data_IF_208931455418
#
_entry.id   IF_208931455418
#
_cell.length_a   1.000
_cell.length_b   1.000
_cell.length_c   1.000
_cell.angle_alpha   90.00
_cell.angle_beta   90.00
_cell.angle_gamma   90.00
#
_symmetry.space_group_name_H-M   'P 1'
#
loop_
_entity.id
_entity.type
_entity.pdbx_description
1 polymer ?
#
# COMPACT_ATOMS: atom_id res chain seq x y z
N UNK A 1 -2.66 -0.33 -8.01
CA UNK A 1 -3.36 1.12 -8.21
C UNK A 1 -4.81 0.89 -7.79
N UNK A 2 -5.26 0.98 -6.80
CA UNK A 2 -6.81 0.59 -7.00
C UNK A 2 -7.59 1.57 -7.48
N UNK A 3 -8.97 0.88 -7.36
CA UNK A 3 -10.24 1.69 -7.67
C UNK A 3 -10.18 2.70 -7.30
N UNK A 4 -10.04 3.89 -7.94
CA UNK A 4 -9.78 5.40 -7.74
C UNK A 4 -11.55 6.02 -7.53
N UNK A 5 -12.29 5.40 -8.40
CA UNK A 5 -13.44 5.74 -8.45
C UNK A 5 -14.17 5.37 -6.94
N UNK A 6 -13.53 4.78 -6.13
CA UNK A 6 -14.10 4.71 -4.61
C UNK A 6 -14.29 5.58 -4.03
N UNK A 7 -12.84 6.54 -4.34
CA UNK A 7 -12.77 7.80 -3.25
C UNK A 7 -14.10 8.68 -3.50
N UNK A 8 -15.45 8.55 -4.37
CA UNK A 8 -16.12 9.08 -4.36
C UNK A 8 -17.11 8.70 -3.42
N UNK A 9 -16.90 7.49 -3.08
CA UNK A 9 -17.85 6.60 -1.92
C UNK A 9 -17.16 6.63 -0.62
N UNK A 10 -16.03 6.54 -0.63
CA UNK A 10 -15.01 6.90 0.92
C UNK A 10 -16.07 8.17 1.72
N UNK A 11 -15.68 7.70 3.02
CA UNK A 11 -15.92 9.14 4.06
C UNK A 11 -14.79 9.57 4.14
N UNK A 12 -13.96 10.36 3.88
CA UNK A 12 -12.79 10.71 4.28
C UNK A 12 -12.94 12.05 4.79
N UNK A 13 -11.66 12.34 6.22
CA UNK A 13 -11.13 13.51 7.05
C UNK A 13 -10.28 13.63 6.78
N UNK A 14 -9.78 15.25 6.98
CA UNK A 14 -8.12 15.32 7.62
C UNK A 14 -8.52 14.94 9.23
N UNK A 15 -7.10 14.83 9.75
CA UNK A 15 -7.23 13.81 11.22
C UNK A 15 -5.57 14.39 11.21
N UNK A 16 -5.08 15.31 12.65
CA UNK A 16 -4.18 16.22 12.87
C UNK A 16 -3.03 14.55 13.38
N UNK A 17 -1.70 15.06 13.18
CA UNK A 17 -1.09 14.40 13.88
C UNK A 17 -1.09 14.01 15.43
N UNK A 18 -1.03 14.85 16.06
CA UNK A 18 -1.66 14.60 17.42
C UNK A 18 -2.78 14.20 17.82
N UNK A 19 -3.71 13.82 16.91
CA UNK A 19 -5.17 12.91 17.62
C UNK A 19 -4.81 11.48 16.99
N UNK A 20 -3.57 11.19 16.46
CA UNK A 20 -2.99 9.59 16.07
C UNK A 20 -1.82 9.12 16.76
N UNK A 21 -1.54 10.18 17.40
CA UNK A 21 -0.25 9.97 18.28
C UNK A 21 0.17 8.72 19.14
N UNK A 22 0.80 7.99 19.17
CA UNK A 22 0.69 6.57 20.04
C UNK A 22 0.09 5.85 19.30
N UNK A 23 0.12 5.62 18.37
CA UNK A 23 -0.64 4.29 17.52
C UNK A 23 0.34 3.74 16.85
N UNK A 24 -0.48 2.51 16.27
CA UNK A 24 0.53 1.57 15.96
C UNK A 24 -0.32 1.82 14.21
N UNK A 25 0.57 2.25 13.24
CA UNK A 25 0.08 1.61 12.04
C UNK A 25 0.92 0.71 10.83
N UNK A 26 0.04 -0.28 10.67
CA UNK A 26 0.04 -0.86 9.07
C UNK A 26 -0.01 -0.68 8.34
N UNK A 27 1.51 -0.46 7.44
CA UNK A 27 2.02 0.41 6.41
C UNK A 27 2.26 -0.74 5.53
N UNK A 28 0.75 -0.45 4.36
CA UNK A 28 0.90 -1.56 2.90
C UNK A 28 2.77 -0.98 2.58
N UNK A 29 3.49 -1.56 2.68
CA UNK A 29 5.10 -1.59 1.77
C UNK A 29 5.41 -1.09 0.33
N UNK A 30 4.31 -1.78 -0.21
CA UNK A 30 4.53 -2.34 -1.88
C UNK A 30 3.92 -0.42 -1.97
N UNK A 31 2.60 0.02 -1.72
CA UNK A 31 1.63 1.18 -1.94
C UNK A 31 3.05 2.09 -1.35
N UNK A 32 3.19 2.59 -0.45
CA UNK A 32 4.17 3.25 0.49
C UNK A 32 5.94 3.49 -0.20
N UNK A 33 6.20 2.78 -0.34
CA UNK A 33 7.51 2.48 -1.46
C UNK A 33 7.29 2.99 -2.71
N UNK A 34 6.43 2.74 -3.71
CA UNK A 34 5.89 2.46 -4.56
C UNK A 34 5.66 4.31 -4.41
N UNK A 35 4.77 5.22 -3.99
CA UNK A 35 4.43 6.64 -3.95
C UNK A 35 5.55 6.87 -3.35
N UNK A 36 6.87 6.73 -2.65
CA UNK A 36 7.96 7.64 -2.14
C UNK A 36 9.16 7.55 -3.40
N UNK A 37 9.27 6.38 -4.29
CA UNK A 37 9.39 6.24 -5.34
C UNK A 37 9.00 7.10 -6.72
N UNK A 38 7.62 7.32 -6.86
CA UNK A 38 7.11 8.02 -7.67
C UNK A 38 6.72 9.69 -7.62
N UNK A 39 6.85 9.92 -6.00
CA UNK A 39 6.32 11.65 -6.00
C UNK A 39 8.24 12.29 -5.35
N UNK A 40 8.84 11.64 -5.14
CA UNK A 40 10.30 12.29 -4.55
C UNK A 40 11.21 11.82 -5.84
N UNK A 41 11.32 10.92 -6.21
CA UNK A 41 12.27 10.22 -7.57
C UNK A 41 12.06 10.72 -9.03
N UNK A 42 10.27 10.50 -9.14
CA UNK A 42 10.07 11.57 -10.67
C UNK A 42 10.95 12.66 -10.60
N UNK A 43 11.82 13.14 -11.45
CA UNK A 43 12.56 14.25 -11.48
C UNK A 43 13.97 13.93 -11.40
N UNK A 44 14.37 13.63 -10.92
CA UNK A 44 15.49 13.52 -9.93
C UNK A 44 16.42 12.28 -11.10
N UNK A 45 17.41 12.21 -12.27
CA UNK A 45 18.42 11.70 -13.19
C UNK A 45 18.37 10.10 -12.42
N UNK A 46 17.70 8.83 -13.33
CA UNK A 46 17.72 7.55 -12.58
C UNK A 46 19.25 7.21 -12.50
N UNK A 47 20.17 8.02 -12.87
CA UNK A 47 21.79 7.27 -12.50
C UNK A 47 21.70 7.89 -10.98
N UNK A 48 21.27 8.86 -10.28
CA UNK A 48 21.25 9.34 -9.20
C UNK A 48 21.44 8.00 -7.81
N UNK A 49 20.30 7.31 -8.30
CA UNK A 49 20.10 6.01 -7.41
C UNK A 49 20.04 4.81 -7.70
N UNK A 50 21.16 5.15 -9.05
CA UNK A 50 21.78 3.41 -9.41
C UNK A 50 23.18 3.55 -8.71
N UNK A 51 23.01 2.18 -8.30
CA UNK A 51 24.68 1.48 -8.12
C UNK A 51 25.76 1.76 -9.16
N UNK A 52 27.12 1.80 -9.19
CA UNK A 52 28.31 1.33 -9.87
C UNK A 52 27.97 0.46 -10.79
N UNK A 53 26.94 -1.00 -10.31
CA UNK A 53 26.62 -2.08 -10.91
C UNK A 53 25.16 -2.14 -11.37
N UNK A 54 24.66 -1.03 -11.31
CA UNK A 54 23.21 -0.56 -12.36
C UNK A 54 22.20 -1.33 -11.59
N UNK A 55 22.68 -1.41 -9.97
CA UNK A 55 21.13 -1.61 -9.75
C UNK A 55 20.18 -0.50 -8.83
N UNK A 56 19.24 -0.46 -9.12
CA UNK A 56 18.55 0.17 -8.81
C UNK A 56 17.61 0.60 -7.62
N UNK A 57 18.42 1.62 -6.29
CA UNK A 57 18.19 1.37 -4.73
C UNK A 57 17.29 2.49 -3.93
N UNK A 58 16.74 3.73 -5.43
CA UNK A 58 15.96 4.64 -4.47
C UNK A 58 14.76 3.93 -3.51
N UNK A 59 14.34 2.94 -3.42
CA UNK A 59 13.80 2.30 -2.07
C UNK A 59 14.75 2.99 -0.76
N UNK A 60 15.80 2.90 -0.62
CA UNK A 60 16.65 2.86 0.25
C UNK A 60 16.48 4.72 0.91
N UNK A 61 16.43 5.62 -0.24
CA UNK A 61 16.43 7.26 0.14
C UNK A 61 15.03 7.14 0.43
N UNK A 62 13.91 6.58 -0.08
CA UNK A 62 12.88 6.73 0.22
C UNK A 62 12.20 6.11 1.90
N UNK A 63 12.96 5.56 2.34
CA UNK A 63 12.52 4.62 3.59
C UNK A 63 13.40 5.85 4.67
N UNK A 64 14.94 6.06 4.31
CA UNK A 64 15.37 7.15 5.32
C UNK A 64 14.79 8.75 5.39
N UNK A 65 14.08 8.90 4.27
CA UNK A 65 13.11 10.23 4.16
C UNK A 65 12.00 10.18 4.96
N UNK A 66 11.52 9.19 4.40
CA UNK A 66 9.97 9.20 5.03
C UNK A 66 9.69 8.19 6.43
N UNK A 67 10.45 7.52 6.71
CA UNK A 67 10.43 7.18 8.02
C UNK A 67 10.63 7.98 9.26
N UNK A 68 11.06 8.94 9.07
CA UNK A 68 11.32 9.90 10.19
C UNK A 68 9.67 10.59 10.63
N UNK A 69 9.14 10.92 9.23
CA UNK A 69 7.65 11.30 9.98
C UNK A 69 6.77 10.50 11.21
N UNK A 70 6.77 9.30 11.09
CA UNK A 70 6.39 8.41 11.67
C UNK A 70 6.83 8.75 13.49
N UNK A 71 7.87 8.26 13.52
CA UNK A 71 8.37 8.79 14.70
C UNK A 71 8.69 10.08 15.19
N UNK A 72 8.50 10.94 14.87
CA UNK A 72 8.18 13.24 14.47
C UNK A 72 7.00 12.91 15.40
N UNK A 73 6.36 12.29 14.84
CA UNK A 73 4.63 12.08 15.31
C UNK A 73 4.26 11.08 16.42
N UNK A 74 4.82 10.48 16.38
CA UNK A 74 4.67 9.53 17.98
C UNK A 74 3.77 7.66 17.33
N UNK A 75 4.30 8.11 15.85
CA UNK A 75 3.49 6.63 15.46
C UNK A 75 4.62 5.46 15.14
N UNK A 76 4.45 4.80 15.51
CA UNK A 76 4.59 3.26 14.92
C UNK A 76 4.07 2.39 13.73
N UNK A 77 5.59 2.69 13.28
CA UNK A 77 4.65 2.17 11.30
C UNK A 77 5.50 0.53 11.51
N UNK A 78 4.62 -0.17 11.12
CA UNK A 78 4.98 -1.74 10.74
C UNK A 78 4.16 -2.11 9.66
N UNK A 79 5.58 -2.40 8.83
CA UNK A 79 5.55 -2.48 7.56
C UNK A 79 5.43 -4.06 6.36
N UNK A 80 3.90 -4.09 6.32
CA UNK A 80 3.45 -5.16 5.31
C UNK A 80 4.29 -5.38 4.27
N UNK A 81 5.15 -6.58 3.75
CA UNK A 81 5.35 -6.88 2.60
C UNK A 81 4.28 -7.66 1.63
N UNK A 82 3.41 -8.00 0.72
CA UNK A 82 2.82 -8.73 -0.16
C UNK A 82 3.99 -10.16 0.11
N UNK A 83 3.14 -10.85 0.29
CA UNK A 83 3.84 -12.74 0.10
C UNK A 83 4.37 -12.78 -0.79
N UNK A 84 5.09 -13.79 -1.76
CA UNK A 84 5.97 -14.50 -2.37
C UNK A 84 4.65 -15.37 -2.64
N UNK A 85 4.37 -15.71 -3.48
CA UNK A 85 3.43 -16.66 -4.42
C UNK A 85 3.46 -18.22 -3.60
N UNK A 86 3.05 -18.25 -2.24
CA UNK A 86 2.77 -19.94 -1.22
C UNK A 86 1.60 -20.46 -1.49
N UNK A 87 1.55 -21.46 -2.22
CA UNK A 87 0.40 -22.49 -2.49
C UNK A 87 -1.07 -21.62 -2.16
N UNK A 88 -0.84 -20.90 -3.12
CA UNK A 88 -2.60 -20.24 -3.81
C UNK A 88 -2.69 -21.53 -4.81
N UNK A 89 -3.71 -22.28 -5.55
CA UNK A 89 -3.81 -23.06 -6.60
C UNK A 89 -3.38 -22.30 -7.59
N UNK A 90 -2.87 -23.05 -8.39
CA UNK A 90 -2.26 -23.06 -9.06
C UNK A 90 -2.81 -22.12 -10.55
N UNK A 91 -4.03 -22.31 -10.75
CA UNK A 91 -5.07 -21.33 -11.73
C UNK A 91 -5.07 -19.81 -11.01
N UNK A 92 -4.73 -19.50 -9.88
CA UNK A 92 -5.10 -18.40 -9.65
C UNK A 92 -4.00 -17.14 -9.83
N UNK A 93 -2.89 -18.26 -9.40
CA UNK A 93 -1.37 -17.19 -9.47
C UNK A 93 -1.14 -17.42 -11.07
N UNK A 94 -1.49 -18.24 -11.74
CA UNK A 94 -1.08 -17.82 -13.77
C UNK A 94 -1.95 -16.99 -14.03
N UNK A 95 -3.17 -16.83 -13.33
CA UNK A 95 -3.90 -15.59 -13.87
C UNK A 95 -3.48 -13.68 -13.29
N UNK A 96 -3.03 -14.20 -11.97
CA UNK A 96 -1.90 -12.87 -11.76
C UNK A 96 -0.65 -13.11 -12.29
N UNK A 97 -0.48 -14.10 -13.04
CA UNK A 97 0.85 -13.89 -13.67
C UNK A 97 0.60 -13.54 -14.78
N UNK A 98 -0.48 -13.99 -15.59
CA UNK A 98 -1.21 -13.89 -16.82
C UNK A 98 -1.45 -12.47 -16.84
N UNK A 99 -1.48 -11.73 -16.06
CA UNK A 99 -2.48 -10.54 -15.84
C UNK A 99 -0.61 -9.05 -15.34
N UNK A 100 0.06 -9.87 -14.92
CA UNK A 100 0.93 -8.91 -14.82
C UNK A 100 2.17 -8.97 -16.62
N UNK A 101 1.95 -10.58 -16.94
CA UNK A 101 2.70 -10.27 -17.89
C UNK A 101 2.06 -9.87 -19.41
N UNK A 102 0.49 -9.25 -19.19
CA UNK A 102 -0.32 -8.70 -19.91
C UNK A 102 0.19 -7.05 -19.99
N UNK A 103 -0.15 -7.13 -18.42
CA UNK A 103 0.70 -5.58 -17.88
C UNK A 103 2.14 -5.19 -18.25
N UNK A 104 3.12 -6.02 -18.63
CA UNK A 104 4.25 -6.14 -18.90
C UNK A 104 3.95 -6.00 -20.59
N UNK A 105 3.79 -7.12 -21.33
CA UNK A 105 3.83 -6.99 -22.35
C UNK A 105 3.08 -5.52 -22.87
N UNK A 106 2.34 -4.94 -22.45
CA UNK A 106 1.22 -3.69 -22.73
C UNK A 106 2.45 -2.73 -22.21
N UNK A 107 3.39 -2.62 -21.57
CA UNK A 107 4.34 -1.56 -21.22
C UNK A 107 5.70 -1.97 -22.12
N UNK A 108 5.82 -2.58 -22.55
CA UNK A 108 6.85 -3.17 -23.68
C UNK A 108 6.41 -2.73 -25.06
N UNK A 109 4.88 -2.76 -25.28
CA UNK A 109 4.09 -2.61 -26.87
C UNK A 109 4.18 -0.87 -26.87
N UNK A 110 3.80 -0.47 -25.27
CA UNK A 110 4.09 1.28 -25.36
C UNK A 110 5.39 1.83 -25.34
N UNK A 111 6.45 0.94 -25.25
CA UNK A 111 8.08 1.37 -25.32
C UNK A 111 8.40 1.25 -26.59
N UNK A 112 7.87 0.30 -27.42
CA UNK A 112 7.73 -0.02 -29.05
C UNK A 112 7.13 1.19 -29.80
N UNK A 113 6.28 1.45 -29.15
CA UNK A 113 5.19 2.48 -29.78
C UNK A 113 5.87 4.25 -29.24
N UNK A 114 6.49 4.57 -28.48
CA UNK A 114 7.68 5.61 -28.38
C UNK A 114 6.40 6.76 -27.55
N UNK A 115 5.10 6.15 -27.08
CA UNK A 115 4.54 6.55 -25.94
C UNK A 115 4.84 7.24 -24.75
N UNK A 116 5.64 8.04 -24.86
CA UNK A 116 6.66 8.02 -23.52
C UNK A 116 5.92 8.34 -22.04
N UNK A 117 4.29 9.14 -22.36
CA UNK A 117 3.80 9.25 -21.17
C UNK A 117 2.99 8.20 -21.14
N UNK A 118 2.57 7.20 -21.70
CA UNK A 118 1.77 5.97 -21.06
C UNK A 118 3.20 5.09 -21.01
N UNK A 119 4.01 4.75 -21.69
CA UNK A 119 5.25 4.23 -20.73
C UNK A 119 5.77 4.49 -19.62
N UNK A 120 5.80 5.95 -19.30
CA UNK A 120 6.64 6.16 -17.96
C UNK A 120 5.34 6.15 -16.76
N UNK A 121 4.33 5.83 -17.36
CA UNK A 121 2.99 5.83 -16.03
C UNK A 121 2.69 4.44 -15.65
N UNK A 122 2.71 3.30 -17.20
CA UNK A 122 2.63 1.88 -16.73
C UNK A 122 3.95 1.23 -16.36
N UNK A 123 5.32 1.90 -16.72
CA UNK A 123 6.24 2.16 -16.15
C UNK A 123 7.07 1.90 -14.23
N UNK A 124 5.91 3.14 -14.21
CA UNK A 124 5.63 3.14 -12.97
C UNK A 124 4.89 2.29 -12.17
N UNK A 125 3.52 2.07 -12.58
CA UNK A 125 2.83 1.07 -12.47
C UNK A 125 3.02 -0.60 -12.24
N UNK A 126 4.19 -0.47 -13.38
CA UNK A 126 4.89 -2.01 -13.11
C UNK A 126 6.31 -1.96 -13.04
N UNK A 127 6.57 -0.77 -12.05
CA UNK A 127 7.93 -0.74 -11.54
C UNK A 127 8.04 -1.65 -10.33
N UNK A 128 8.68 -2.95 -10.84
CA UNK A 128 8.74 -4.16 -10.11
C UNK A 128 9.30 -3.80 -8.75
N UNK A 129 9.11 -3.84 -7.65
CA UNK A 129 9.70 -3.85 -6.24
C UNK A 129 10.83 -5.28 -7.11
N UNK A 130 11.82 -4.88 -7.19
CA UNK A 130 12.74 -6.17 -7.84
C UNK A 130 13.13 -6.39 -6.28
N UNK A 131 13.93 -7.97 -6.82
CA UNK A 131 14.20 -8.59 -5.53
C UNK A 131 15.23 -7.79 -4.64
N UNK A 132 16.35 -7.12 -5.43
CA UNK A 132 16.77 -6.08 -4.98
C UNK A 132 16.30 -5.05 -3.40
N UNK A 133 15.11 -4.46 -4.70
CA UNK A 133 14.34 -3.48 -3.73
C UNK A 133 13.77 -3.84 -2.63
N UNK A 134 12.95 -4.74 -2.88
CA UNK A 134 12.55 -5.72 -1.37
C UNK A 134 13.60 -6.40 -0.15
N UNK A 135 14.65 -6.93 -0.86
CA UNK A 135 15.48 -7.09 0.02
C UNK A 135 16.09 -6.02 0.57
N UNK A 136 17.09 -4.99 0.20
CA UNK A 136 17.17 -4.35 0.67
C UNK A 136 16.50 -2.95 1.33
N UNK A 137 15.23 -2.80 1.12
CA UNK A 137 14.08 -2.35 1.82
C UNK A 137 13.60 -3.24 3.54
N UNK A 138 13.66 -4.56 3.34
CA UNK A 138 13.64 -5.22 4.13
C UNK A 138 15.39 -5.01 5.29
N UNK A 139 16.29 -5.46 4.65
CA UNK A 139 17.29 -4.83 5.41
C UNK A 139 17.32 -3.73 6.32
N UNK A 140 17.34 -2.47 4.96
CA UNK A 140 17.06 -1.08 6.22
C UNK A 140 16.71 -0.98 7.27
N UNK A 141 14.83 -1.62 6.85
CA UNK A 141 14.16 -1.69 8.03
C UNK A 141 14.55 -2.05 9.26
N UNK A 142 14.91 -3.38 9.18
CA UNK A 142 15.50 -4.19 10.37
C UNK A 142 16.69 -3.72 11.03
N UNK A 143 17.62 -2.95 10.75
CA UNK A 143 18.56 -2.11 10.94
C UNK A 143 18.32 -0.78 11.98
N UNK A 144 16.57 -0.15 11.06
CA UNK A 144 16.28 0.87 12.03
C UNK A 144 15.19 0.11 12.71
N UNK A 145 15.34 -1.11 13.07
CA UNK A 145 14.51 -1.57 13.84
C UNK A 145 12.93 -1.62 13.64
N UNK A 146 12.75 -1.51 12.47
CA UNK A 146 11.20 -1.08 12.16
C UNK A 146 10.58 -2.78 11.52
N UNK A 147 9.18 -2.55 12.74
CA UNK A 147 8.83 -4.27 12.08
C UNK A 147 8.46 -4.42 10.40
N UNK A 148 8.33 -5.80 10.27
CA UNK A 148 8.27 -6.21 8.99
C UNK A 148 7.34 -7.74 9.06
N UNK A 149 6.19 -7.37 8.61
CA UNK A 149 5.21 -8.59 8.21
C UNK A 149 5.27 -8.98 6.68
N UNK A 150 5.42 -10.24 6.65
CA UNK A 150 4.98 -11.10 5.67
C UNK A 150 3.86 -11.19 4.90
N UNK A 151 3.19 -10.97 4.94
CA UNK A 151 1.40 -11.45 3.74
C UNK A 151 1.37 -12.43 3.36
N UNK A 152 0.45 -13.33 3.57
CA UNK A 152 0.63 -14.52 2.44
C UNK A 152 0.52 -14.31 1.01
N UNK A 153 -0.20 -13.18 0.91
CA UNK A 153 -0.19 -12.24 -0.94
C UNK A 153 -0.45 -10.85 -0.46
N UNK A 154 -1.84 -10.31 -0.34
CA UNK A 154 -1.38 -8.81 -0.40
C UNK A 154 -1.43 -8.24 1.20
N UNK A 155 -0.24 -7.44 0.65
CA UNK A 155 0.24 -6.47 1.82
C UNK A 155 -1.23 -5.47 2.60
N UNK A 156 -1.83 -5.24 1.94
CA UNK A 156 -3.05 -4.30 2.09
C UNK A 156 -4.47 -5.25 2.84
N UNK A 157 -4.52 -5.93 2.44
CA UNK A 157 -5.41 -7.29 3.04
C UNK A 157 -4.63 -7.66 4.31
N UNK A 158 -3.55 -8.26 4.62
CA UNK A 158 -2.98 -8.64 5.92
C UNK A 158 -2.88 -7.22 6.94
N UNK A 159 -2.74 -6.06 6.31
CA UNK A 159 -2.36 -4.57 7.30
C UNK A 159 -4.02 -4.69 7.77
N UNK A 160 -5.27 -5.02 6.83
CA UNK A 160 -6.43 -4.37 6.86
C UNK A 160 -6.95 -5.74 7.91
N UNK A 161 -6.86 -6.83 7.91
CA UNK A 161 -6.70 -7.94 8.93
C UNK A 161 -6.19 -7.85 10.12
N UNK A 162 -4.72 -7.42 10.12
CA UNK A 162 -3.93 -7.02 11.51
C UNK A 162 -5.01 -5.49 12.60
N UNK A 163 -5.47 -4.42 11.74
CA UNK A 163 -6.31 -3.43 11.96
C UNK A 163 -7.79 -3.60 12.31
N UNK A 164 -8.28 -5.01 11.92
CA UNK A 164 -9.83 -5.49 12.36
C UNK A 164 -9.61 -6.57 13.19
N UNK A 165 -8.58 -6.73 13.70
CA UNK A 165 -7.74 -7.89 15.22
C UNK A 165 -8.10 -6.91 16.34
N UNK A 166 -7.08 -5.62 15.79
CA UNK A 166 -6.81 -4.68 16.81
C UNK A 166 -5.16 -4.73 17.27
N UNK A 167 -4.54 -5.67 16.28
CA UNK A 167 -3.08 -5.43 16.55
C UNK A 167 -2.69 -4.36 15.94
N UNK A 168 -2.89 -3.67 14.96
CA UNK A 168 -2.66 -2.20 14.60
C UNK A 168 -3.58 -1.36 14.50
N UNK A 169 -3.89 0.17 15.10
CA UNK A 169 -4.82 1.24 15.19
C UNK A 169 -5.55 1.30 13.93
N UNK A 170 -3.98 1.78 13.07
CA UNK A 170 -4.50 2.44 11.42
C UNK A 170 -3.76 1.23 10.28
N UNK A 171 -4.69 1.44 9.11
CA UNK A 171 -3.65 0.90 7.93
C UNK A 171 -3.13 2.49 7.22
N UNK A 172 -2.09 2.29 6.69
CA UNK A 172 -1.27 3.00 5.64
C UNK A 172 -1.11 2.59 4.85
N UNK A 173 -2.46 3.24 3.86
CA UNK A 173 -1.89 3.35 2.47
C UNK A 173 -2.90 4.18 1.62
N UNK A 174 -1.85 4.62 0.33
CA UNK A 174 -2.97 5.73 -0.51
C UNK A 174 -3.88 4.45 -1.31
N UNK A 175 -4.36 3.07 -1.44
CA UNK A 175 -5.36 2.37 -2.33
C UNK A 175 -6.49 2.58 -1.25
N UNK A 176 -7.56 2.60 -1.55
CA UNK A 176 -8.72 2.36 -1.45
C UNK A 176 -9.14 0.81 -1.25
N UNK A 177 -8.65 -0.31 -1.76
CA UNK A 177 -8.74 -1.48 -1.52
C UNK A 177 -9.04 -1.89 0.22
N UNK A 178 -8.01 -1.34 0.61
CA UNK A 178 -8.18 -1.29 2.15
C UNK A 178 -9.90 -1.10 2.90
N UNK A 179 -10.67 -0.68 2.14
CA UNK A 179 -11.92 -0.74 2.69
C UNK A 179 -12.94 -1.81 2.05
N UNK A 180 -12.26 -2.58 0.86
CA UNK A 180 -12.98 -3.81 0.45
C UNK A 180 -12.24 -4.70 1.18
N UNK A 181 -11.17 -4.94 1.77
CA UNK A 181 -10.57 -5.46 2.64
C UNK A 181 -11.45 -5.64 4.33
N UNK A 182 -11.95 -4.12 4.04
CA UNK A 182 -12.42 -4.04 5.87
C UNK A 182 -11.68 -3.42 6.74
N UNK A 183 -10.67 -2.85 6.47
CA UNK A 183 -9.96 -1.38 7.42
C UNK A 183 -10.83 -0.43 7.91
N UNK A 184 -10.98 -0.51 9.26
CA UNK A 184 -11.62 0.41 10.16
C UNK A 184 -11.30 1.19 9.72
N UNK A 185 -10.09 1.98 9.92
CA UNK A 185 -9.51 3.18 9.52
C UNK A 185 -8.50 2.84 8.78
N UNK A 186 -8.07 3.71 7.42
CA UNK A 186 -6.90 3.80 7.10
C UNK A 186 -6.61 5.47 6.98
N UNK A 187 -4.84 5.72 7.10
CA UNK A 187 -4.45 6.83 7.28
C UNK A 187 -3.93 7.25 5.91
N UNK A 188 -4.10 7.98 4.90
CA UNK A 188 -3.49 8.31 3.61
C UNK A 188 -3.21 9.13 3.80
N UNK A 189 -1.99 9.66 2.83
CA UNK A 189 -1.26 10.86 2.29
C UNK A 189 -0.04 10.95 3.48
N UNK A 190 0.32 9.56 4.27
CA UNK A 190 1.29 9.99 5.66
C UNK A 190 2.96 10.26 4.03
N UNK A 191 2.62 9.58 3.01
CA UNK A 191 3.78 10.56 2.52
C UNK A 191 4.22 12.21 1.93
N UNK A 192 2.68 12.62 2.30
CA UNK A 192 2.72 14.26 1.99
C UNK A 192 2.90 15.22 3.32
N UNK A 193 3.64 16.57 3.05
CA UNK A 193 4.28 17.19 3.83
C UNK A 193 3.02 17.88 4.86
N UNK A 194 2.11 17.13 4.85
CA UNK A 194 0.31 17.54 5.64
C UNK A 194 0.42 16.79 6.15
N UNK A 195 -0.99 17.23 7.30
CA UNK A 195 -1.71 16.16 7.63
C UNK A 195 -2.58 14.63 7.24
N UNK A 196 -2.42 13.54 7.71
CA UNK A 196 -2.89 12.98 7.13
C UNK A 196 -4.62 13.09 6.49
N UNK A 197 -4.83 12.51 5.59
CA UNK A 197 -6.33 12.21 5.55
C UNK A 197 -6.99 10.86 5.86
N UNK A 198 -7.71 10.94 6.78
CA UNK A 198 -8.27 9.78 7.88
C UNK A 198 -9.34 9.26 6.68
N UNK A 199 -9.39 8.04 6.12
CA UNK A 199 -10.59 6.90 5.53
C UNK A 199 -11.23 6.42 6.45
N UNK A 200 -12.60 5.92 6.78
CA UNK A 200 -13.51 5.62 7.82
C UNK A 200 -14.65 4.77 6.99
N UNK A 201 -14.08 3.31 7.58
CA UNK A 201 -14.93 2.51 7.19
C UNK A 201 -16.59 2.92 7.27
N UNK A 202 -16.63 2.35 8.90
CA UNK A 202 -18.35 2.51 9.19
C UNK A 202 -18.83 3.67 8.36
N UNK A 203 -18.40 4.95 8.59
CA UNK A 203 -19.11 6.19 8.38
C UNK A 203 -19.17 6.21 6.51
N UNK A 204 -18.26 5.06 6.10
CA UNK A 204 -18.63 5.06 4.43
C UNK A 204 -19.73 4.14 3.92
N UNK A 205 -19.30 3.09 5.01
CA UNK A 205 -20.81 2.02 5.16
C UNK A 205 -22.32 2.75 5.63
N UNK A 206 -22.68 3.96 6.59
CA UNK A 206 -23.36 4.40 6.95
C UNK A 206 -24.33 5.32 5.86
N UNK A 207 -22.95 6.28 5.15
CA UNK A 207 -23.23 7.01 4.18
C UNK A 207 -24.07 6.51 3.00
N UNK A 208 -24.14 5.33 2.55
CA UNK A 208 -24.63 4.87 1.74
C UNK A 208 -25.49 4.31 2.10
N UNK A 209 -25.45 3.63 3.69
CA UNK A 209 -27.02 2.53 3.91
C UNK A 209 -26.17 0.92 3.74
N UNK A 210 -25.23 0.55 3.01
CA UNK A 210 -24.54 -0.81 2.38
C UNK A 210 -24.30 -1.37 3.57
N UNK A 211 -24.18 -2.71 3.42
CA UNK A 211 -22.91 -3.61 4.16
C UNK A 211 -21.69 -3.47 3.87
N UNK A 212 -20.68 -4.28 4.15
CA UNK A 212 -19.24 -4.40 3.21
C UNK A 212 -19.16 -5.50 2.51
N UNK A 213 -19.97 -6.07 2.41
CA UNK A 213 -19.70 -7.16 1.18
C UNK A 213 -20.95 -6.51 0.10
N UNK A 214 -21.67 -5.42 0.27
CA UNK A 214 -22.16 -4.50 -0.76
C UNK A 214 -20.78 -3.45 -1.33
N UNK A 215 -20.41 -2.86 -0.24
CA UNK A 215 -19.18 -2.36 -0.55
C UNK A 215 -18.40 -3.02 -1.79
N UNK A 216 -18.03 -4.20 -1.47
CA UNK A 216 -17.20 -5.34 -2.44
C UNK A 216 -17.90 -5.47 -3.32
N UNK A 217 -19.13 -5.78 -3.53
CA UNK A 217 -20.28 -5.84 -4.62
C UNK A 217 -20.33 -4.49 -5.71
N UNK A 218 -20.43 -3.63 -5.36
CA UNK A 218 -20.39 -2.35 -5.69
C UNK A 218 -19.08 -1.99 -6.43
N UNK A 219 -17.89 -2.20 -5.69
CA UNK A 219 -16.29 -2.02 -6.34
C UNK A 219 -16.19 -2.75 -7.63
N UNK A 220 -17.21 -4.52 -7.33
CA UNK A 220 -16.75 -5.00 -8.74
C UNK A 220 -17.58 -4.61 -9.59
N UNK A 221 -18.42 -4.17 -9.41
CA UNK A 221 -19.37 -3.85 -10.61
C UNK A 221 -18.95 -2.33 -11.28
N UNK A 222 -18.47 -1.56 -10.48
CA UNK A 222 -17.28 -0.03 -10.77
C UNK A 222 -16.07 -1.14 -11.55
N UNK A 223 -15.61 -1.81 -11.33
CA UNK A 223 -13.98 -2.72 -11.62
C UNK A 223 -13.21 -2.12 -10.67
N UNK A 224 -12.39 -3.64 -10.80
CA UNK A 224 -11.02 -3.71 -10.12
C UNK A 224 -9.78 -4.08 -9.94
N UNK A 225 -9.09 -4.22 -9.72
CA UNK A 225 -7.58 -4.08 -10.13
C UNK A 225 -7.64 -6.15 -10.69
N UNK A 226 -8.87 -6.45 -10.21
CA UNK A 226 -9.35 -8.09 -10.16
C UNK A 226 -9.89 -8.53 -11.11
N UNK A 227 -10.76 -7.36 -11.88
CA UNK A 227 -12.19 -7.83 -12.35
C UNK A 227 -12.44 -5.86 -13.09
N UNK A 228 -12.67 -5.86 -14.76
CA UNK A 228 -12.71 -4.90 -15.68
C UNK A 228 -14.03 -3.94 -15.56
N UNK A 229 -14.75 -4.84 -14.26
CA UNK A 229 -15.94 -3.88 -13.88
C UNK A 229 -16.81 -3.97 -14.94
N UNK A 230 -18.22 -3.09 -15.41
CA UNK A 230 -19.20 -3.23 -15.67
C UNK A 230 -19.45 -2.05 -17.16
N UNK A 231 -19.25 -1.92 -18.06
CA UNK A 231 -19.09 -1.17 -19.25
C UNK A 231 -20.72 0.02 -18.57
N UNK A 232 -20.36 0.89 -18.04
CA UNK A 232 -21.33 2.22 -18.24
C UNK A 232 -21.82 2.25 -16.50
N UNK A 233 -21.52 1.57 -15.54
CA UNK A 233 -21.56 1.92 -14.16
C UNK A 233 -20.32 2.16 -13.46
N UNK A 234 -20.68 3.55 -13.15
CA UNK A 234 -19.81 4.26 -12.00
C UNK A 234 -20.37 3.89 -11.02
N UNK A 235 -19.72 4.41 -9.97
CA UNK A 235 -19.87 4.27 -8.44
C UNK A 235 -21.35 4.69 -8.15
N UNK A 236 -22.09 5.90 -8.05
CA UNK A 236 -23.40 6.37 -7.63
C UNK A 236 -24.39 5.24 -8.65
N UNK A 237 -23.81 4.47 -10.19
CA UNK A 237 -24.99 3.35 -10.51
C UNK A 237 -24.77 2.58 -10.22
N UNK A 238 -23.73 2.18 -9.29
CA UNK A 238 -23.32 0.99 -8.71
C UNK A 238 -24.41 0.55 -7.49
N UNK A 239 -24.36 1.63 -6.18
CA UNK A 239 -24.60 2.19 -5.12
C UNK A 239 -26.03 1.54 -5.00
N UNK A 240 -26.74 2.19 -6.71
CA UNK A 240 -28.11 2.52 -6.22
C UNK A 240 -28.14 1.03 -7.04
N UNK A 241 -27.87 0.15 -7.89
CA UNK A 241 -28.22 -0.76 -8.16
C UNK A 241 -28.40 -2.36 -7.03
N UNK A 242 -27.04 -2.15 -6.20
CA UNK A 242 -27.17 -2.95 -5.02
C UNK A 242 -27.94 -2.59 -4.42
N UNK A 243 -28.43 -1.24 -3.84
CA UNK A 243 -29.40 -1.13 -2.85
C UNK A 243 -31.00 -1.73 -3.58
N UNK A 244 -31.04 -1.46 -4.40
CA UNK A 244 -32.43 -2.01 -5.44
C UNK A 244 -32.25 -2.89 -5.45
N UNK A 245 -31.46 -4.13 -5.93
CA UNK A 245 -31.25 -5.62 -6.22
C UNK A 245 -31.06 -6.22 -5.24
N UNK A 246 -29.90 -5.89 -3.65
CA UNK A 246 -29.43 -6.87 -2.72
C UNK A 246 -27.77 -7.09 -3.21
N UNK A 247 -27.56 -7.73 -3.79
CA UNK A 247 -26.35 -8.21 -4.06
C UNK A 247 -25.89 -7.89 -6.13
N UNK A 248 -24.87 -8.33 -5.89
CA UNK A 248 -24.17 -8.63 -7.23
C UNK A 248 -24.70 -9.16 -8.33
N UNK A 249 -25.28 -10.40 -8.01
CA UNK A 249 -25.66 -11.51 -8.53
C UNK A 249 -27.03 -11.26 -9.61
N UNK A 250 -27.39 -10.49 -8.53
CA UNK A 250 -29.23 -9.90 -8.76
C UNK A 250 -29.15 -8.40 -10.18
N UNK A 251 -28.09 -7.84 -9.80
CA UNK A 251 -27.98 -6.88 -10.24
C UNK A 251 -27.55 -7.56 -11.57
N UNK A 252 -26.51 -8.19 -11.77
CA UNK A 252 -25.99 -9.04 -13.02
C UNK A 252 -27.35 -9.87 -13.90
N UNK A 253 -27.79 -10.53 -13.13
CA UNK A 253 -29.31 -11.10 -13.81
C UNK A 253 -30.72 -10.18 -14.17
N UNK A 254 -30.63 -9.13 -13.53
CA UNK A 254 -31.62 -7.81 -14.19
C UNK A 254 -30.96 -7.44 -14.92
N UNK A 255 -29.40 -7.24 -15.48
CA UNK A 255 -29.31 -6.43 -16.52
C UNK A 255 -28.47 -7.49 -17.73
N UNK A 256 -28.62 -8.81 -17.60
CA UNK A 256 -27.85 -9.66 -18.10
C UNK A 256 -26.60 -10.01 -18.31
N UNK A 257 -26.24 -9.08 -17.61
CA UNK A 257 -24.31 -8.71 -17.46
C UNK A 257 -23.82 -9.90 -16.46
N UNK A 258 -22.45 -10.27 -16.78
CA UNK A 258 -21.92 -11.25 -16.21
C UNK A 258 -20.17 -10.94 -16.31
N UNK A 259 -20.04 -10.76 -14.69
CA UNK A 259 -18.17 -10.96 -14.67
C UNK A 259 -17.71 -12.55 -14.01
N UNK A 260 -16.80 -12.82 -15.04
CA UNK A 260 -15.25 -14.07 -15.17
C UNK A 260 -15.59 -14.36 -13.67
N UNK A 261 -15.53 -15.34 -13.23
CA UNK A 261 -15.01 -15.42 -11.72
C UNK A 261 -15.59 -14.53 -10.58
N UNK A 262 -16.95 -13.83 -10.71
CA UNK A 262 -17.26 -12.40 -9.35
C UNK A 262 -17.11 -13.63 -8.55
N UNK A 263 -17.44 -14.65 -8.19
CA UNK A 263 -17.15 -15.85 -7.07
C UNK A 263 -15.72 -15.14 -6.42
N UNK A 264 -14.93 -16.19 -6.77
CA UNK A 264 -13.48 -15.75 -6.09
C UNK A 264 -13.24 -14.79 -6.23
N UNK A 265 -13.22 -13.37 -6.73
CA UNK A 265 -12.84 -11.77 -7.07
C UNK A 265 -13.48 -11.57 -5.63
N UNK A 266 -15.07 -11.80 -5.25
CA UNK A 266 -15.88 -11.62 -4.14
C UNK A 266 -15.16 -12.06 -2.92
N UNK A 267 -14.72 -13.28 -3.21
CA UNK A 267 -14.38 -13.94 -1.45
C UNK A 267 -12.95 -13.46 -1.55
N UNK A 268 -12.30 -13.52 -2.15
CA UNK A 268 -10.96 -12.60 -2.31
C UNK A 268 -10.85 -11.51 -1.14
N UNK A 269 -11.99 -10.60 -1.64
CA UNK A 269 -12.03 -9.07 -0.91
C UNK A 269 -12.93 -9.70 0.27
N UNK A 270 -13.55 -10.23 0.97
CA UNK A 270 -14.17 -10.92 2.09
C UNK A 270 -13.84 -11.86 3.11
N UNK A 271 -12.97 -12.84 2.34
CA UNK A 271 -11.71 -13.85 3.18
C UNK A 271 -10.95 -13.89 2.41
N UNK A 272 -9.66 -12.58 2.06
CA UNK A 272 -7.91 -12.52 1.57
C UNK A 272 -7.86 -13.89 2.53
N UNK A 273 -6.68 -14.43 1.95
CA UNK A 273 -5.55 -14.93 2.46
C UNK A 273 -4.79 -14.23 3.57
N UNK A 274 -4.89 -14.57 4.92
CA UNK A 274 -3.94 -13.49 5.88
C UNK A 274 -3.54 -14.70 6.58
N UNK A 275 -2.22 -14.10 7.24
CA UNK A 275 -1.80 -14.91 8.88
C UNK A 275 -1.80 -14.05 10.22
N UNK A 276 -2.08 -14.85 10.77
CA UNK A 276 -1.84 -14.87 12.47
C UNK A 276 -0.20 -14.74 12.71
N UNK A 277 0.83 -15.38 11.93
CA UNK A 277 1.58 -15.54 12.04
C UNK A 277 3.03 -14.66 11.91
N UNK A 278 2.73 -13.73 12.96
CA UNK A 278 3.70 -12.79 13.28
C UNK A 278 3.54 -11.93 14.90
N UNK A 279 4.23 -11.75 14.79
CA UNK A 279 5.19 -11.05 16.26
C UNK A 279 5.74 -9.73 16.05
N UNK A 280 5.55 -8.70 16.35
CA UNK A 280 6.66 -7.33 16.41
C UNK A 280 6.39 -6.50 18.12
N UNK A 281 7.68 -6.06 18.23
CA UNK A 281 7.30 -5.17 19.51
C UNK A 281 7.26 -4.08 18.60
N UNK A 282 6.58 -2.80 19.48
CA UNK A 282 6.15 -1.48 19.41
C UNK A 282 7.51 -0.69 19.97
N UNK A 283 8.40 -1.17 20.75
CA UNK A 283 9.73 -0.40 21.05
C UNK A 283 11.03 -0.50 20.05
N UNK A 284 10.95 0.36 19.15
CA UNK A 284 11.51 0.60 18.42
C UNK A 284 12.98 1.32 18.82
N UNK A 285 14.49 0.73 18.55
CA UNK A 285 15.94 0.68 18.48
C UNK A 285 16.97 0.90 17.44
N UNK A 286 16.71 1.93 17.01
CA UNK A 286 17.61 2.24 15.59
C UNK A 286 18.87 1.46 15.78
N UNK A 287 19.43 0.74 14.90
CA UNK A 287 21.07 1.12 14.72
C UNK A 287 21.43 2.12 13.41
N UNK A 288 21.21 3.30 13.75
CA UNK A 288 21.24 4.66 12.84
C UNK A 288 22.57 4.80 12.06
N UNK A 289 23.73 4.20 13.01
CA UNK A 289 25.07 3.39 12.23
C UNK A 289 25.46 2.75 11.45
N UNK A 290 25.04 1.76 11.79
CA UNK A 290 24.74 0.69 10.62
C UNK A 290 23.60 0.58 9.67
N UNK A 291 22.56 1.27 9.68
CA UNK A 291 21.89 1.49 8.57
C UNK A 291 22.30 2.69 7.64
N UNK A 292 22.84 3.88 8.44
CA UNK A 292 23.78 4.52 7.61
C UNK A 292 25.04 4.37 6.86
N UNK A 293 26.32 3.09 7.27
CA UNK A 293 26.53 2.52 6.61
C UNK A 293 26.23 1.47 5.34
N UNK A 294 25.04 1.14 6.03
CA UNK A 294 24.58 -0.06 4.75
C UNK A 294 23.98 0.95 3.78
N UNK A 295 23.36 2.48 3.97
CA UNK A 295 22.67 2.98 2.65
C UNK A 295 23.87 3.17 1.93
N UNK A 296 25.08 3.90 2.51
CA UNK A 296 26.03 5.10 1.54
C UNK A 296 27.14 4.09 1.46
N UNK A 297 27.98 3.32 2.22
CA UNK A 297 29.41 2.38 1.98
C UNK A 297 28.41 1.21 1.11
N UNK A 298 27.36 0.21 1.50
CA UNK A 298 27.36 -0.66 0.86
C UNK A 298 26.25 -0.41 -0.67
N UNK A 299 25.31 0.28 -1.08
CA UNK A 299 24.50 0.49 -2.02
C UNK A 299 24.80 1.98 -2.78
N UNK A 300 26.16 2.50 -2.25
CA UNK A 300 26.63 3.55 -3.01
C UNK A 300 25.54 4.64 -2.81
N UNK A 301 24.77 4.95 -2.07
CA UNK A 301 23.95 6.09 -2.24
C UNK A 301 24.61 7.30 -1.77
N UNK A 302 24.88 8.33 -2.16
CA UNK A 302 25.26 9.72 -1.92
C UNK A 302 24.63 10.02 -0.55
N UNK A 303 25.94 10.18 0.45
CA UNK A 303 25.38 10.47 2.02
C UNK A 303 24.66 12.05 1.86
N UNK A 304 25.06 13.14 0.57
CA UNK A 304 23.91 14.15 1.07
C UNK A 304 22.20 13.95 0.96
N UNK A 305 22.47 13.03 0.23
CA UNK A 305 20.80 12.66 -0.32
C UNK A 305 20.02 11.59 1.22
N UNK A 306 20.69 11.55 1.65
CA UNK A 306 20.06 10.82 3.08
C UNK A 306 20.92 11.64 4.54
N UNK A 307 21.74 11.95 4.19
CA UNK A 307 21.89 13.07 5.63
C UNK A 307 20.73 13.60 6.22
N UNK A 308 19.85 14.28 5.63
CA UNK A 308 18.80 15.02 6.85
C UNK A 308 17.65 13.65 7.21
N UNK A 309 17.91 12.72 6.44
CA UNK A 309 16.77 12.17 7.00
C UNK A 309 17.14 10.90 7.88
N UNK A 310 18.72 10.89 7.96
CA UNK A 310 19.22 9.77 9.42
C UNK A 310 19.53 10.97 10.28
N UNK A 311 19.41 12.56 10.55
CA UNK A 311 19.44 13.84 11.27
C UNK A 311 17.88 13.41 12.26
N UNK A 312 16.94 13.14 11.65
CA UNK A 312 15.65 13.21 11.75
C UNK A 312 15.75 12.04 12.47
N UNK A 313 16.12 11.10 11.98
CA UNK A 313 15.97 9.45 13.05
C UNK A 313 16.73 9.82 14.08
N UNK A 314 17.74 10.30 14.18
CA UNK A 314 18.40 10.40 15.86
C UNK A 314 18.16 11.00 16.41
N UNK A 315 17.56 12.35 16.04
CA UNK A 315 16.35 13.21 17.10
C UNK A 315 15.29 12.65 17.80
N UNK A 316 14.87 12.23 16.53
CA UNK A 316 13.49 11.10 17.22
C UNK A 316 13.45 10.32 17.98
N UNK A 317 14.50 9.26 18.00
CA UNK A 317 14.88 8.44 18.71
C UNK A 317 15.53 8.73 20.47
N UNK A 318 16.10 9.98 19.99
CA UNK A 318 16.74 10.54 21.46
C UNK A 318 15.89 11.36 22.16
N UNK A 319 14.59 11.89 21.49
CA UNK A 319 13.76 12.59 22.22
C UNK A 319 12.48 11.01 23.14
N UNK A 320 12.20 9.93 22.36
CA UNK A 320 11.80 9.22 22.71
C UNK A 320 12.46 8.24 23.61
N UNK A 321 13.53 8.15 23.77
CA UNK A 321 14.46 7.80 24.69
C UNK A 321 14.76 8.63 25.98
N UNK A 322 13.98 10.09 25.98
CA UNK A 322 14.51 10.62 26.88
C UNK A 322 12.87 10.52 27.81
N UNK A 323 11.80 10.48 26.87
CA UNK A 323 10.17 10.46 27.95
C UNK A 323 10.08 9.47 28.28
N UNK A 324 10.78 8.16 28.08
CA UNK A 324 10.39 6.92 29.51
C UNK A 324 11.41 6.91 30.59
N UNK A 325 12.23 8.03 30.88
CA UNK A 325 12.50 8.65 31.97
C UNK A 325 11.73 9.13 32.96
N UNK A 326 11.04 10.15 32.06
CA UNK A 326 10.00 11.01 32.87
C UNK A 326 8.78 10.53 33.38
#
# INVERSE_FOLDING_TARGET
MGNADLRTLAALSEVSFDEVAGSVVAVDAHNWLYRYLTTTVKWTSSEKYTTSEGEEVANLVGIVQGLPKFFEHDLTPVFVFDGGVTEMKDDEVAKRREQREKAEARLEEAREAGDSVEAARMEARTQRLTETIQDTSRELLSLLDVPVVEAPAEGEAQASYMARKGDADYVGSEDYDTLLFGAPYTLRQLTSKGNPELMDLDATLDKHGITHEQLVDIAMLCGTDFNEGITGIGPKTAVKAVTEHGDLWSVLEARGDTIPNADRVREFFLDPPVTDDYDYDTDIDPDVAAAREFVTETWEVDPEEVRRGFERIEESVTQTGLDRWT
#
